data_IF_016745635061
#
_entry.id   IF_016745635061
#
_cell.length_a   1.000
_cell.length_b   1.000
_cell.length_c   1.000
_cell.angle_alpha   90.00
_cell.angle_beta   90.00
_cell.angle_gamma   90.00
#
_symmetry.space_group_name_H-M   'P 1'
#
loop_
_entity.id
_entity.type
_entity.pdbx_description
1 polymer ?
#
# COMPACT_ATOMS: atom_id res chain seq x y z
N UNK A 1 36.42 -12.50 8.95
CA UNK A 1 35.37 -11.85 8.49
C UNK A 1 35.87 -12.23 7.18
N UNK A 2 34.93 -13.51 6.84
CA UNK A 2 34.98 -13.60 5.06
C UNK A 2 34.74 -12.89 4.30
N UNK A 3 35.54 -12.81 3.61
CA UNK A 3 34.97 -11.22 2.63
C UNK A 3 34.38 -12.51 1.50
N UNK A 4 32.82 -12.34 1.41
CA UNK A 4 31.99 -12.78 0.28
C UNK A 4 32.41 -12.01 -1.00
N UNK A 5 32.57 -12.50 -2.11
CA UNK A 5 32.46 -12.17 -3.09
C UNK A 5 31.17 -11.47 -3.46
N UNK A 6 31.42 -10.29 -4.31
CA UNK A 6 30.16 -9.57 -4.42
C UNK A 6 29.27 -10.36 -5.29
N UNK A 7 29.73 -11.02 -6.22
CA UNK A 7 28.90 -12.21 -7.27
C UNK A 7 27.89 -12.82 -6.55
N UNK A 8 28.67 -13.22 -5.62
CA UNK A 8 27.74 -14.13 -4.54
C UNK A 8 26.62 -13.39 -3.99
N UNK A 9 26.93 -12.35 -3.59
CA UNK A 9 25.70 -11.38 -2.64
C UNK A 9 25.04 -10.82 -3.56
N UNK A 10 25.14 -10.30 -4.78
CA UNK A 10 23.96 -10.11 -5.84
C UNK A 10 23.65 -11.66 -6.34
N UNK A 11 23.75 -12.40 -6.70
CA UNK A 11 23.51 -13.48 -6.76
C UNK A 11 22.23 -13.76 -5.98
N UNK A 12 22.53 -13.96 -4.72
CA UNK A 12 21.27 -14.03 -3.37
C UNK A 12 20.19 -12.80 -3.51
N UNK A 13 21.08 -11.86 -3.96
CA UNK A 13 20.03 -10.61 -3.46
C UNK A 13 18.66 -10.84 -5.06
N UNK A 14 18.99 -11.35 -5.92
CA UNK A 14 18.31 -11.25 -7.20
C UNK A 14 17.53 -11.98 -7.18
N UNK A 15 18.08 -13.26 -6.67
CA UNK A 15 17.23 -14.70 -6.42
C UNK A 15 16.10 -14.76 -5.20
N UNK A 16 16.76 -13.36 -4.17
CA UNK A 16 15.23 -13.56 -3.29
C UNK A 16 14.72 -12.28 -3.44
N UNK A 17 14.86 -11.63 -4.44
CA UNK A 17 13.97 -10.27 -5.20
C UNK A 17 12.89 -11.08 -6.14
N UNK A 18 13.23 -12.08 -7.21
CA UNK A 18 12.55 -13.20 -8.28
C UNK A 18 12.98 -12.39 -9.32
N UNK A 19 14.01 -11.92 -9.00
CA UNK A 19 14.94 -11.36 -10.85
C UNK A 19 15.80 -12.10 -11.65
N UNK A 20 15.96 -13.14 -11.06
CA UNK A 20 16.75 -14.54 -12.37
C UNK A 20 15.44 -15.41 -12.39
N UNK A 21 15.70 -15.73 -13.68
CA UNK A 21 14.78 -16.30 -14.62
C UNK A 21 13.83 -17.72 -13.48
N UNK A 22 14.69 -18.43 -13.59
CA UNK A 22 14.58 -19.79 -12.76
C UNK A 22 13.91 -19.24 -11.00
N UNK A 23 13.70 -18.32 -10.79
CA UNK A 23 13.71 -17.54 -9.12
C UNK A 23 11.97 -16.91 -9.23
N UNK A 24 11.32 -16.61 -11.00
CA UNK A 24 10.12 -15.93 -11.54
C UNK A 24 9.43 -16.79 -10.22
N UNK A 25 8.38 -16.47 -9.67
CA UNK A 25 7.17 -16.87 -9.22
C UNK A 25 6.28 -17.08 -10.07
N UNK A 26 4.96 -17.71 -9.72
CA UNK A 26 3.51 -17.92 -10.75
C UNK A 26 2.59 -17.09 -9.88
N UNK A 27 2.39 -16.86 -8.66
CA UNK A 27 1.88 -16.78 -7.25
C UNK A 27 1.97 -15.01 -7.11
N UNK A 28 1.29 -14.11 -7.86
CA UNK A 28 1.26 -12.59 -7.93
C UNK A 28 1.09 -12.54 -6.02
N UNK A 29 0.36 -12.93 -5.23
CA UNK A 29 0.50 -12.35 -3.83
C UNK A 29 1.61 -12.95 -2.92
N UNK A 30 2.04 -14.36 -3.58
CA UNK A 30 3.33 -14.84 -2.74
C UNK A 30 4.09 -14.11 -3.22
N UNK A 31 4.68 -13.02 -4.54
CA UNK A 31 5.84 -12.82 -5.00
C UNK A 31 6.37 -11.46 -4.16
N UNK A 32 5.11 -10.86 -3.77
CA UNK A 32 4.49 -9.35 -3.44
C UNK A 32 5.01 -10.09 -1.95
N UNK A 33 4.68 -11.08 -1.66
CA UNK A 33 4.71 -11.02 -0.03
C UNK A 33 6.67 -11.44 0.58
N UNK A 34 6.71 -12.33 -0.24
CA UNK A 34 8.22 -11.95 -0.17
C UNK A 34 9.12 -10.59 -0.85
N UNK A 35 8.78 -9.92 -1.26
CA UNK A 35 9.48 -8.63 -1.38
C UNK A 35 8.55 -7.84 -0.97
N UNK A 36 8.27 -8.17 0.19
CA UNK A 36 7.45 -7.13 1.30
C UNK A 36 6.62 -5.71 0.86
N UNK A 37 6.04 -6.23 -0.73
CA UNK A 37 5.01 -5.12 -1.18
C UNK A 37 5.66 -4.66 -2.43
N UNK A 38 4.96 -4.20 -3.34
CA UNK A 38 4.94 -3.47 -4.30
C UNK A 38 4.98 -2.10 -4.18
N UNK A 39 5.73 -1.29 -4.40
CA UNK A 39 5.83 0.36 -4.61
C UNK A 39 4.96 0.96 -5.94
N UNK A 40 4.15 1.94 -5.24
CA UNK A 40 2.89 2.03 -6.03
C UNK A 40 2.54 3.55 -6.40
N UNK A 41 3.49 4.19 -6.05
CA UNK A 41 3.23 6.03 -5.55
C UNK A 41 3.14 6.35 -7.15
N UNK A 42 3.90 5.62 -8.18
CA UNK A 42 3.39 5.64 -9.75
C UNK A 42 2.36 4.43 -9.85
N UNK A 43 1.48 4.79 -10.88
CA UNK A 43 0.22 3.51 -10.84
C UNK A 43 1.02 2.77 -12.15
N UNK A 44 2.09 2.89 -12.99
CA UNK A 44 2.83 1.75 -13.56
C UNK A 44 3.76 0.97 -12.74
N UNK A 45 4.39 1.73 -11.78
CA UNK A 45 5.34 0.60 -11.11
C UNK A 45 5.06 -0.77 -10.91
N UNK A 46 4.04 -0.93 -9.90
CA UNK A 46 3.99 -2.57 -9.55
C UNK A 46 3.82 -3.30 -10.78
N UNK A 47 3.44 -3.00 -11.72
CA UNK A 47 2.93 -3.72 -13.10
C UNK A 47 4.41 -4.04 -13.64
N UNK A 48 5.51 -3.55 -13.57
CA UNK A 48 6.56 -3.62 -14.62
C UNK A 48 7.25 -4.13 -12.94
N UNK A 49 7.52 -4.25 -11.79
CA UNK A 49 8.09 -5.08 -11.20
C UNK A 49 7.33 -6.35 -11.36
N UNK A 50 6.44 -6.60 -11.20
CA UNK A 50 6.08 -7.51 -11.53
C UNK A 50 6.08 -8.67 -12.58
N UNK A 51 5.80 -7.68 -13.79
CA UNK A 51 6.46 -8.58 -15.09
C UNK A 51 8.03 -8.76 -15.45
N UNK A 52 8.56 -8.57 -14.27
CA UNK A 52 9.90 -8.71 -14.05
C UNK A 52 10.22 -10.00 -13.09
N UNK A 53 8.97 -10.21 -12.36
CA UNK A 53 9.25 -11.37 -11.46
C UNK A 53 8.39 -12.99 -11.57
N UNK A 54 7.34 -12.21 -12.60
CA UNK A 54 6.10 -13.09 -12.40
C UNK A 54 6.18 -14.08 -13.54
N UNK A 55 6.00 -15.09 -13.95
CA UNK A 55 5.95 -15.88 -15.20
C UNK A 55 4.34 -15.63 -15.84
N UNK A 56 4.39 -15.46 -16.48
CA UNK A 56 3.05 -15.38 -17.74
C UNK A 56 2.13 -14.06 -17.11
N UNK A 57 3.06 -12.97 -16.65
CA UNK A 57 2.27 -12.24 -15.85
C UNK A 57 1.71 -11.03 -17.12
N UNK A 58 0.40 -10.79 -16.52
CA UNK A 58 -0.42 -9.57 -17.50
C UNK A 58 -1.37 -8.75 -16.58
N UNK A 59 -1.35 -7.51 -17.16
CA UNK A 59 -2.04 -6.91 -15.93
C UNK A 59 -3.12 -6.47 -15.90
N UNK A 60 -4.15 -7.66 -16.06
CA UNK A 60 -5.25 -8.02 -15.85
C UNK A 60 -5.11 -8.97 -14.56
N UNK A 61 -4.39 -10.18 -14.24
CA UNK A 61 -3.87 -10.30 -12.93
C UNK A 61 -3.43 -9.88 -12.06
N UNK A 62 -2.36 -9.13 -12.25
CA UNK A 62 -2.60 -7.81 -10.41
C UNK A 62 -3.42 -7.07 -10.67
N UNK A 63 -4.45 -6.86 -11.47
CA UNK A 63 -5.60 -6.54 -11.28
C UNK A 63 -6.81 -7.05 -10.65
N UNK A 64 -7.03 -8.27 -10.82
CA UNK A 64 -8.06 -9.44 -10.24
C UNK A 64 -7.13 -9.59 -8.50
N UNK A 65 -6.01 -9.68 -8.83
CA UNK A 65 -5.52 -9.66 -6.86
C UNK A 65 -5.92 -8.26 -6.47
N UNK A 66 -6.21 -7.16 -6.41
CA UNK A 66 -6.64 -6.05 -6.10
C UNK A 66 -8.35 -6.07 -6.04
N UNK A 67 -9.07 -6.47 -6.87
CA UNK A 67 -10.45 -6.61 -7.44
C UNK A 67 -10.93 -7.56 -5.92
N UNK A 68 -10.36 -8.88 -6.00
CA UNK A 68 -10.64 -10.17 -5.08
C UNK A 68 -9.88 -9.96 -3.56
N UNK A 69 -9.30 -8.25 -3.58
CA UNK A 69 -9.19 -7.87 -2.43
C UNK A 69 -7.35 -8.95 -1.11
N UNK A 70 -7.35 -10.06 -2.70
CA UNK A 70 -5.71 -10.97 -1.96
C UNK A 70 -4.59 -9.15 -1.95
N UNK A 71 -4.46 -8.17 -2.58
CA UNK A 71 -4.02 -7.57 -2.39
C UNK A 71 -4.15 -6.29 -2.14
N UNK A 72 -4.00 -5.10 -1.25
CA UNK A 72 -3.93 -3.97 -0.93
C UNK A 72 -3.95 -3.28 -1.07
N UNK A 73 -3.83 -1.68 -1.52
CA UNK A 73 -3.30 -0.76 -1.88
C UNK A 73 -2.98 0.25 -0.84
N UNK A 74 -2.22 0.39 0.38
CA UNK A 74 -1.59 1.24 1.88
C UNK A 74 -0.87 2.40 1.48
N UNK A 75 -0.99 2.92 2.13
CA UNK A 75 0.45 4.16 2.59
C UNK A 75 1.11 3.76 3.94
N UNK A 76 2.43 2.86 3.38
CA UNK A 76 3.81 2.50 4.65
C UNK A 76 4.30 2.78 4.65
N UNK A 77 5.38 1.77 4.57
CA UNK A 77 7.11 2.19 3.95
C UNK A 77 7.30 3.61 3.31
N UNK A 78 8.55 4.07 4.01
CA UNK A 78 8.81 5.52 3.88
C UNK A 78 8.02 6.20 3.80
N UNK A 79 6.62 6.40 3.83
CA UNK A 79 5.46 6.87 4.06
C UNK A 79 5.37 7.22 2.82
N UNK A 80 5.43 6.46 1.50
CA UNK A 80 4.73 5.97 0.12
C UNK A 80 3.46 5.04 0.33
N UNK A 81 3.11 5.14 -1.04
CA UNK A 81 2.02 4.27 -0.75
C UNK A 81 2.67 2.63 -1.64
N UNK A 82 1.97 1.39 -1.45
CA UNK A 82 2.52 0.19 -1.75
C UNK A 82 1.09 -0.84 -2.07
N UNK A 83 1.41 -1.49 -2.76
CA UNK A 83 0.27 -3.05 -2.77
C UNK A 83 0.94 -3.67 -2.07
N UNK A 84 0.69 -4.76 -0.61
CA UNK A 84 0.96 -5.56 -0.37
C UNK A 84 -0.03 -6.35 0.15
N UNK A 85 0.39 -7.75 0.23
CA UNK A 85 -0.87 -8.68 0.95
C UNK A 85 -1.91 -8.43 1.84
N UNK A 86 -2.78 -8.69 1.78
CA UNK A 86 -3.79 -8.42 2.90
C UNK A 86 -3.49 -9.22 4.06
N UNK A 87 -2.94 -10.24 4.52
CA UNK A 87 -2.80 -10.09 5.91
C UNK A 87 -1.81 -9.55 6.57
N UNK A 88 -0.36 -8.86 5.68
CA UNK A 88 -0.05 -8.01 6.06
C UNK A 88 -0.15 -6.44 6.34
N UNK A 89 -1.66 -6.02 6.20
CA UNK A 89 -2.04 -4.84 6.02
C UNK A 89 -2.27 -4.14 7.95
N UNK A 90 -2.63 -4.99 8.89
CA UNK A 90 -2.60 -4.54 10.04
C UNK A 90 -1.16 -4.86 10.36
N UNK A 91 -0.20 -5.16 10.27
CA UNK A 91 1.20 -5.35 10.57
C UNK A 91 1.87 -4.05 9.53
N UNK A 92 1.77 -3.86 8.74
CA UNK A 92 2.01 -2.65 8.06
C UNK A 92 1.33 -0.91 8.03
N UNK A 93 0.22 -1.55 8.81
CA UNK A 93 -0.93 -0.16 9.08
C UNK A 93 0.12 0.18 10.82
N UNK A 94 -0.25 -0.68 11.42
CA UNK A 94 0.51 -0.28 12.92
C UNK A 94 2.01 -0.12 13.13
N UNK A 95 2.82 -0.54 12.21
CA UNK A 95 4.26 -0.38 12.25
C UNK A 95 4.87 1.26 11.83
N UNK A 96 3.79 2.18 11.10
CA UNK A 96 4.22 3.08 10.17
C UNK A 96 2.94 4.20 10.53
N UNK A 97 1.58 3.97 11.07
CA UNK A 97 1.00 4.95 11.52
C UNK A 97 1.19 6.24 11.62
N UNK A 98 1.67 6.12 13.05
CA UNK A 98 1.94 7.46 13.81
C UNK A 98 3.16 8.39 12.67
N UNK A 99 3.97 8.28 12.26
CA UNK A 99 4.81 8.98 11.39
C UNK A 99 4.24 9.78 10.05
N UNK A 100 3.22 8.81 9.23
CA UNK A 100 2.34 8.85 8.68
C UNK A 100 1.16 9.72 8.78
N UNK A 101 0.18 9.44 10.03
CA UNK A 101 -0.97 10.44 10.53
C UNK A 101 -0.01 12.19 10.29
N UNK A 102 0.86 12.29 11.66
CA UNK A 102 1.34 13.23 11.78
C UNK A 102 2.07 14.09 10.11
N UNK A 103 2.24 13.28 9.32
CA UNK A 103 3.15 14.14 8.91
C UNK A 103 1.78 14.59 7.66
N UNK A 104 0.21 13.40 7.72
CA UNK A 104 -1.04 13.70 6.60
C UNK A 104 -1.82 14.96 7.56
N UNK A 105 -1.92 14.73 8.60
CA UNK A 105 -2.26 16.11 9.52
C UNK A 105 -1.48 17.67 9.00
N UNK A 106 -0.28 17.77 8.90
CA UNK A 106 0.27 18.51 8.69
C UNK A 106 0.30 19.07 7.90
N UNK A 107 0.06 18.30 6.82
CA UNK A 107 -0.39 18.58 5.30
C UNK A 107 -1.81 19.13 4.85
N UNK A 108 -2.76 18.53 5.20
CA UNK A 108 -3.97 19.01 5.46
C UNK A 108 -4.65 20.68 6.39
N UNK A 109 -3.59 20.76 7.47
CA UNK A 109 -3.65 22.19 8.09
C UNK A 109 -2.96 23.12 7.17
N UNK A 110 -2.28 22.69 6.31
CA UNK A 110 -0.97 23.54 5.46
C UNK A 110 -1.75 24.00 4.28
N UNK A 111 -2.40 23.10 3.88
CA UNK A 111 -3.79 23.45 2.58
C UNK A 111 -4.61 23.98 3.38
N UNK A 112 -4.62 24.46 4.28
CA UNK A 112 -5.84 25.43 4.36
C UNK A 112 -6.64 24.51 5.09
N UNK A 113 -7.20 23.32 5.06
CA UNK A 113 -7.88 22.92 5.14
C UNK A 113 -8.17 23.32 7.04
N UNK A 114 -9.26 23.30 7.57
CA UNK A 114 -9.61 23.64 9.31
C UNK A 114 -10.39 22.69 9.55
N UNK A 115 -10.19 22.26 10.67
CA UNK A 115 -10.71 20.85 11.30
C UNK A 115 -11.98 20.86 11.38
N UNK A 116 -12.81 21.92 11.46
CA UNK A 116 -14.21 22.30 11.06
C UNK A 116 -14.64 21.85 9.75
N UNK A 117 -13.69 22.16 8.78
CA UNK A 117 -14.06 21.71 7.08
C UNK A 117 -13.58 20.46 6.84
N UNK A 118 -12.46 20.07 7.83
CA UNK A 118 -12.60 18.15 8.02
C UNK A 118 -13.36 17.11 8.32
N UNK A 119 -14.19 18.08 9.60
CA UNK A 119 -15.30 17.03 10.71
C UNK A 119 -16.44 17.13 9.55
N UNK A 120 -16.67 18.61 8.63
CA UNK A 120 -18.02 17.93 7.95
C UNK A 120 -17.79 17.28 6.68
N UNK A 121 -16.48 17.24 6.41
CA UNK A 121 -16.11 16.46 4.88
C UNK A 121 -15.95 15.22 4.97
N UNK A 122 -15.40 14.69 5.81
CA UNK A 122 -14.81 13.82 6.33
C UNK A 122 -16.63 12.73 6.61
N UNK A 123 -17.45 13.13 7.59
CA UNK A 123 -18.69 12.52 7.53
C UNK A 123 -20.19 12.51 6.28
N UNK A 124 -19.57 13.67 5.39
CA UNK A 124 -20.32 13.44 3.89
C UNK A 124 -19.47 12.73 3.23
N UNK A 125 -18.31 12.36 2.95
CA UNK A 125 -17.50 11.34 2.32
C UNK A 125 -18.05 10.24 2.48
N UNK A 126 -18.02 9.65 3.91
CA UNK A 126 -18.10 8.13 5.01
C UNK A 126 -19.67 8.29 4.08
N UNK A 127 -20.71 9.17 3.88
CA UNK A 127 -21.72 8.82 4.18
C UNK A 127 -22.09 8.40 2.56
N UNK A 128 -21.42 9.07 1.75
CA UNK A 128 -21.45 9.40 0.17
C UNK A 128 -20.91 7.67 0.04
N UNK A 129 -19.64 7.19 0.15
CA UNK A 129 -19.31 6.02 -0.06
C UNK A 129 -19.96 4.98 0.76
N UNK A 130 -20.51 4.69 1.36
CA UNK A 130 -21.84 3.37 1.75
C UNK A 130 -21.76 2.84 0.51
N UNK A 131 -21.44 1.32 0.96
CA UNK A 131 -21.17 0.67 -0.10
C UNK A 131 -20.87 0.92 -1.77
N UNK A 132 -20.33 1.53 -2.45
CA UNK A 132 -20.24 2.48 -3.05
C UNK A 132 -18.56 3.05 -3.22
N UNK A 133 -17.50 2.51 -4.55
CA UNK A 133 -16.46 3.12 -4.63
C UNK A 133 -16.48 4.13 -5.60
N UNK A 134 -15.72 5.83 -4.96
CA UNK A 134 -16.05 6.62 -6.05
C UNK A 134 -14.31 7.67 -5.87
N UNK A 135 -13.94 7.98 -7.23
CA UNK A 135 -12.73 8.57 -7.14
C UNK A 135 -12.90 10.20 -6.40
N UNK A 136 -11.79 10.96 -6.14
CA UNK A 136 -11.80 12.16 -5.69
C UNK A 136 -12.60 13.12 -6.62
N UNK A 137 -12.49 13.18 -8.06
CA UNK A 137 -13.42 14.07 -8.65
C UNK A 137 -14.90 13.78 -8.43
N UNK A 138 -15.23 12.35 -8.40
CA UNK A 138 -16.34 12.07 -8.46
C UNK A 138 -17.10 12.84 -7.41
N UNK A 139 -16.61 12.48 -6.16
CA UNK A 139 -16.48 12.46 -4.21
C UNK A 139 -16.65 14.16 -4.32
N UNK A 140 -15.98 14.76 -5.09
CA UNK A 140 -16.21 16.53 -4.69
C UNK A 140 -17.13 16.94 -6.36
N UNK A 141 -17.96 16.46 -7.09
CA UNK A 141 -18.75 16.65 -7.99
C UNK A 141 -20.13 16.54 -6.58
N UNK A 142 -20.08 15.48 -6.33
CA UNK A 142 -21.27 14.71 -5.47
C UNK A 142 -21.38 15.85 -4.35
N UNK A 143 -20.62 15.90 -3.78
CA UNK A 143 -20.76 17.01 -2.42
C UNK A 143 -20.86 18.41 -3.13
N UNK A 144 -20.56 18.54 -4.22
CA UNK A 144 -20.58 19.96 -4.66
C UNK A 144 -19.54 20.76 -4.06
N UNK A 145 -17.94 20.45 -3.17
CA UNK A 145 -17.36 21.04 -2.83
C UNK A 145 -16.36 22.17 -3.49
N UNK A 146 -16.37 22.94 -2.85
CA UNK A 146 -15.51 24.49 -3.38
C UNK A 146 -14.44 23.71 -3.16
N UNK A 147 -13.89 23.44 -1.86
CA UNK A 147 -12.69 23.24 -1.00
C UNK A 147 -12.04 22.00 -2.06
N UNK A 148 -10.23 22.06 -2.07
CA UNK A 148 -9.76 20.68 -1.98
C UNK A 148 -10.15 19.51 -1.15
N UNK A 149 -11.09 18.57 -1.86
CA UNK A 149 -11.13 17.03 -1.08
C UNK A 149 -10.04 15.91 -0.97
N UNK A 150 -9.11 16.77 -1.66
CA UNK A 150 -7.83 15.62 -1.75
C UNK A 150 -6.95 15.43 -0.61
N UNK A 151 -6.10 16.53 0.38
CA UNK A 151 -5.86 16.58 1.37
C UNK A 151 -6.55 15.34 2.82
N UNK A 152 -8.00 15.73 2.63
CA UNK A 152 -9.01 15.10 3.63
C UNK A 152 -8.56 13.49 3.58
N UNK A 153 -9.15 13.17 2.08
CA UNK A 153 -9.00 11.96 1.49
C UNK A 153 -7.95 10.92 1.50
N UNK A 154 -7.13 11.89 1.36
CA UNK A 154 -5.42 11.15 1.71
C UNK A 154 -5.30 10.56 3.45
N UNK A 155 -5.76 11.88 3.84
CA UNK A 155 -5.86 11.92 5.60
C UNK A 155 -6.51 11.26 6.15
N UNK A 156 -7.59 10.72 5.47
CA UNK A 156 -9.10 9.45 6.10
C UNK A 156 -7.83 8.24 5.51
N UNK A 157 -7.61 8.37 4.69
CA UNK A 157 -6.99 7.32 4.11
C UNK A 157 -5.51 6.31 5.61
N UNK A 158 -4.93 7.70 5.52
CA UNK A 158 -3.77 7.04 6.49
C UNK A 158 -3.97 6.95 7.91
N UNK A 159 -5.58 7.18 8.30
CA UNK A 159 -6.22 6.78 9.80
C UNK A 159 -6.67 5.53 9.75
N UNK A 160 -6.66 5.13 8.09
CA UNK A 160 -7.46 3.53 8.02
C UNK A 160 -8.85 3.65 8.00
N UNK A 161 -9.94 4.87 7.54
CA UNK A 161 -10.73 5.36 6.89
C UNK A 161 -11.16 4.86 6.07
N UNK A 162 -10.46 5.10 5.31
CA UNK A 162 -10.46 4.79 3.90
C UNK A 162 -9.42 4.07 3.58
N UNK A 163 -9.60 3.17 1.98
CA UNK A 163 -8.71 2.58 1.38
C UNK A 163 -8.76 2.73 -0.21
N UNK A 164 -7.36 2.83 -0.86
CA UNK A 164 -7.30 2.62 -2.20
C UNK A 164 -7.65 1.56 -2.88
N UNK A 165 -8.26 1.67 -4.11
CA UNK A 165 -8.42 0.67 -4.84
C UNK A 165 -7.82 1.07 -6.36
N UNK A 166 -8.18 0.07 -7.32
CA UNK A 166 -8.05 0.65 -8.79
C UNK A 166 -8.58 1.85 -8.95
N UNK A 167 -7.47 2.41 -10.11
CA UNK A 167 -7.94 3.24 -10.90
C UNK A 167 -9.34 2.89 -12.33
N UNK A 168 -10.24 3.87 -11.91
CA UNK A 168 -11.24 3.28 -13.13
C UNK A 168 -10.53 3.80 -14.66
N UNK A 169 -10.49 4.83 -14.54
CA UNK A 169 -9.12 5.42 -15.76
C UNK A 169 -8.12 4.34 -16.28
N UNK A 170 -7.55 3.21 -15.66
CA UNK A 170 -6.58 2.85 -16.35
C UNK A 170 -5.35 2.28 -15.81
N UNK A 171 -4.11 1.65 -15.88
CA UNK A 171 -3.46 1.24 -15.39
C UNK A 171 -2.17 1.89 -15.05
N UNK A 172 -2.47 3.19 -15.59
CA UNK A 172 -1.07 4.26 -15.81
C UNK A 172 -1.72 5.22 -15.37
N UNK A 173 -2.92 4.98 -15.18
CA UNK A 173 -3.65 6.65 -14.02
C UNK A 173 -3.32 6.21 -12.41
N UNK A 174 -2.52 7.66 -11.76
CA UNK A 174 -2.58 7.88 -10.68
C UNK A 174 -3.91 7.73 -9.83
N UNK A 175 -4.55 8.21 -10.27
CA UNK A 175 -6.30 8.56 -9.83
C UNK A 175 -6.71 6.92 -8.94
N UNK A 176 -7.41 7.14 -8.00
CA UNK A 176 -7.65 6.00 -6.99
C UNK A 176 -9.28 5.83 -6.98
N UNK A 177 -9.51 4.84 -6.52
CA UNK A 177 -10.94 4.56 -6.38
C UNK A 177 -11.00 4.18 -4.85
N UNK A 178 -11.27 5.34 -4.12
CA UNK A 178 -11.71 5.10 -2.85
C UNK A 178 -12.84 4.37 -2.01
N UNK A 179 -12.87 3.84 -1.08
CA UNK A 179 -14.11 2.79 -0.22
C UNK A 179 -13.42 2.94 1.04
N UNK A 180 -14.77 2.38 1.66
CA UNK A 180 -14.70 2.81 3.36
C UNK A 180 -14.16 1.57 3.39
N UNK A 181 -13.35 1.29 4.80
CA UNK A 181 -12.23 0.62 4.79
C UNK A 181 -13.03 -0.35 5.69
N UNK A 182 -13.78 -0.36 6.30
CA UNK A 182 -14.86 -1.01 7.21
C UNK A 182 -15.56 -2.17 6.58
N UNK A 183 -15.91 -1.67 5.17
CA UNK A 183 -16.77 -2.53 4.52
C UNK A 183 -15.89 -2.79 3.41
N UNK A 184 -14.63 -2.54 2.96
CA UNK A 184 -14.01 -3.22 2.24
C UNK A 184 -12.84 -4.29 2.46
N UNK A 185 -12.41 -3.75 3.76
CA UNK A 185 -11.91 -5.15 4.42
C UNK A 185 -12.45 -5.61 5.62
N UNK A 186 -13.78 -5.86 6.07
CA UNK A 186 -14.65 -6.20 7.57
C UNK A 186 -13.56 -7.46 8.24
N UNK A 187 -12.95 -7.91 8.02
CA UNK A 187 -12.25 -8.95 8.47
C UNK A 187 -10.83 -8.11 8.96
N UNK A 188 -10.30 -7.21 8.82
CA UNK A 188 -8.57 -6.88 9.51
C UNK A 188 -9.10 -5.81 10.31
N UNK A 189 -8.34 -6.36 11.42
CA UNK A 189 -8.14 -5.32 12.53
C UNK A 189 -7.29 -3.99 12.35
N UNK A 190 -6.57 -3.26 12.42
CA UNK A 190 -5.66 -2.24 12.01
C UNK A 190 -5.29 -2.47 13.09
N UNK A 191 -5.71 -2.40 14.85
CA UNK A 191 -5.18 -2.33 16.08
C UNK A 191 -4.68 -3.58 16.71
N UNK A 192 -4.80 -4.54 15.75
CA UNK A 192 -4.34 -6.11 16.10
C UNK A 192 -2.77 -6.15 16.36
N UNK A 193 -1.83 -5.21 16.40
CA UNK A 193 -0.22 -5.39 16.66
C UNK A 193 -0.49 -3.85 17.38
N UNK A 194 0.77 -3.85 18.50
CA UNK A 194 1.29 -2.90 18.98
C UNK A 194 2.44 -2.09 17.76
N UNK A 195 2.86 -1.06 17.23
CA UNK A 195 3.73 -0.58 16.95
C UNK A 195 5.14 -1.20 17.00
N UNK A 196 5.57 -1.47 18.27
CA UNK A 196 7.00 -2.45 18.50
C UNK A 196 6.69 -3.52 18.03
N UNK A 197 5.68 -4.45 18.19
CA UNK A 197 5.14 -5.55 17.67
C UNK A 197 5.11 -5.62 16.09
N UNK A 198 5.14 -4.55 15.57
CA UNK A 198 4.91 -4.55 13.63
C UNK A 198 6.20 -4.10 13.24
N UNK A 199 7.30 -3.47 14.12
CA UNK A 199 8.41 -3.09 13.65
C UNK A 199 9.52 -4.20 13.81
N UNK A 200 9.45 -4.82 14.99
CA UNK A 200 9.60 -6.42 14.99
C UNK A 200 9.70 -7.41 13.71
N UNK A 201 8.28 -7.36 13.68
CA UNK A 201 7.64 -8.25 12.47
C UNK A 201 8.08 -7.80 11.43
N UNK A 202 8.16 -6.73 10.91
CA UNK A 202 8.67 -5.86 9.48
C UNK A 202 10.44 -6.29 9.28
N UNK A 203 10.90 -6.10 10.42
CA UNK A 203 12.25 -6.19 10.52
C UNK A 203 13.01 -7.38 10.50
N UNK A 204 12.25 -8.48 10.53
CA UNK A 204 12.61 -9.49 10.94
C UNK A 204 13.16 -10.30 9.77
N UNK A 205 12.25 -10.37 8.35
CA UNK A 205 12.92 -10.42 7.28
C UNK A 205 13.98 -10.21 6.77
N UNK A 206 14.19 -8.93 6.83
CA UNK A 206 15.64 -7.80 6.42
C UNK A 206 16.91 -8.23 7.65
N UNK A 207 16.32 -8.72 8.68
CA UNK A 207 17.58 -9.37 9.64
C UNK A 207 18.23 -11.15 9.19
N UNK A 208 16.98 -11.58 9.08
CA UNK A 208 17.57 -12.80 8.62
C UNK A 208 17.77 -12.55 7.28
N UNK A 209 17.64 -11.81 6.33
CA UNK A 209 18.79 -11.80 4.73
C UNK A 209 19.95 -11.25 5.04
N UNK A 210 20.75 -10.16 6.27
CA UNK A 210 21.86 -9.97 6.60
C UNK A 210 22.21 -11.60 7.25
N UNK A 211 21.72 -11.99 8.10
CA UNK A 211 21.86 -13.09 8.82
C UNK A 211 22.62 -14.30 7.95
N UNK A 212 21.55 -14.41 6.64
CA UNK A 212 22.40 -15.73 5.83
C UNK A 212 23.44 -15.37 5.62
N UNK A 213 23.36 -14.15 5.19
CA UNK A 213 25.44 -13.55 4.84
C UNK A 213 26.51 -13.92 5.69
N UNK A 214 25.84 -14.44 6.66
CA UNK A 214 27.14 -14.54 7.37
C UNK A 214 27.57 -15.65 7.66
N UNK A 215 26.43 -16.75 7.35
CA UNK A 215 26.06 -18.20 8.60
C UNK A 215 26.61 -19.59 7.03
N UNK A 216 26.24 -18.75 5.60
CA UNK A 216 26.82 -20.06 4.79
C UNK A 216 28.12 -19.96 4.38
#
# INVERSE_FOLDING_TARGET
MDEFELSTVNNFLLRKQHLLEETKGEDIPQVTKDIWGLHATNAGTPYISLFNRVNNFSKESLNREIIEKRLVKIRCVRKTVHIIPKENVSIAFSGTKDAIQINSEKYYKLMGVTESEYDTASKSILALLANNGMNASEIKRELKAEINLSPIINYMCDLGILVRGLSKVGWKSNTHTYYRMDEYLPDINLSEYTQEESKKKISAPVSRLFWACHHN
#
